data_IF_620890125920
#
_entry.id   IF_620890125920
#
_cell.length_a   1.000
_cell.length_b   1.000
_cell.length_c   1.000
_cell.angle_alpha   90.00
_cell.angle_beta   90.00
_cell.angle_gamma   90.00
#
_symmetry.space_group_name_H-M   'P 1'
#
loop_
_entity.id
_entity.type
_entity.pdbx_description
1 polymer ?
#
# COMPACT_ATOMS: atom_id res chain seq x y z
N UNK A 1 -9.60 -0.30 22.37
CA UNK A 1 -9.21 0.16 21.12
C UNK A 1 -10.41 0.96 20.62
N UNK A 2 -10.85 2.59 20.58
CA UNK A 2 -11.88 2.99 19.55
C UNK A 2 -11.88 2.08 18.15
N UNK A 3 -12.81 2.11 17.73
CA UNK A 3 -13.51 1.74 16.39
C UNK A 3 -12.43 2.86 15.18
N UNK A 4 -12.51 4.01 15.62
CA UNK A 4 -11.94 4.80 14.44
C UNK A 4 -10.25 4.70 14.48
N UNK A 5 -9.96 3.99 15.37
CA UNK A 5 -8.28 3.76 16.05
C UNK A 5 -7.86 2.62 15.59
N UNK A 6 -8.91 1.58 15.22
CA UNK A 6 -8.67 0.34 14.44
C UNK A 6 -8.70 0.37 13.07
N UNK A 7 -9.59 1.18 12.84
CA UNK A 7 -9.85 1.91 11.32
C UNK A 7 -8.34 2.43 10.36
N UNK A 8 -7.85 3.29 11.47
CA UNK A 8 -6.77 3.64 11.00
C UNK A 8 -5.74 2.99 10.63
N UNK A 9 -5.67 2.47 12.03
CA UNK A 9 -4.22 1.10 12.03
C UNK A 9 -4.15 0.44 10.66
N UNK A 10 -5.79 -0.09 10.57
CA UNK A 10 -6.12 -1.15 9.12
C UNK A 10 -5.63 -0.04 8.01
N UNK A 11 -6.09 0.81 7.78
CA UNK A 11 -5.40 1.73 6.47
C UNK A 11 -4.01 1.44 6.60
N UNK A 12 -3.49 2.28 7.48
CA UNK A 12 -2.14 2.44 7.50
C UNK A 12 -1.42 0.96 7.43
N UNK A 13 -1.82 0.04 7.78
CA UNK A 13 -1.05 -1.25 7.72
C UNK A 13 -1.11 -1.56 6.36
N UNK A 14 -2.14 -1.28 5.93
CA UNK A 14 -2.90 -2.31 4.14
C UNK A 14 -1.81 -1.35 3.48
N UNK A 15 -2.10 -0.04 3.80
CA UNK A 15 -1.17 1.22 2.50
C UNK A 15 -0.13 0.89 3.27
N UNK A 16 0.76 0.48 3.88
CA UNK A 16 2.22 -0.03 4.11
C UNK A 16 2.28 -1.14 3.29
N UNK A 17 1.59 -1.93 3.60
CA UNK A 17 2.12 -3.50 2.84
C UNK A 17 1.82 -3.45 1.49
N UNK A 18 1.01 -2.45 0.78
CA UNK A 18 0.78 -2.35 -0.55
C UNK A 18 1.99 -1.18 -1.22
N UNK A 19 2.22 -0.16 -0.39
CA UNK A 19 3.45 0.15 -0.72
C UNK A 19 4.99 -0.71 -0.60
N UNK A 20 4.89 -1.07 0.51
CA UNK A 20 6.28 -2.17 0.41
C UNK A 20 6.28 -2.95 -0.84
N UNK A 21 5.33 -3.79 -1.03
CA UNK A 21 5.26 -4.60 -2.24
C UNK A 21 5.47 -4.13 -3.19
N UNK A 22 4.18 -3.02 -3.99
CA UNK A 22 4.92 -2.21 -5.16
C UNK A 22 6.13 -1.24 -5.51
N UNK A 23 6.56 -0.99 -4.30
CA UNK A 23 8.00 -0.24 -4.18
C UNK A 23 9.12 -0.88 -4.46
N UNK A 24 8.82 -2.14 -3.40
CA UNK A 24 9.58 -3.14 -3.57
C UNK A 24 10.09 -4.24 -4.82
N UNK A 25 8.72 -4.16 -5.92
CA UNK A 25 8.85 -5.00 -6.81
C UNK A 25 9.37 -3.39 -7.60
N UNK A 26 8.90 -2.83 -7.95
CA UNK A 26 9.72 -1.76 -8.99
C UNK A 26 11.17 -1.41 -8.43
N UNK A 27 11.88 -1.55 -6.76
CA UNK A 27 13.14 -1.42 -6.66
C UNK A 27 14.30 -2.48 -7.37
N UNK A 28 13.38 -4.07 -6.49
CA UNK A 28 14.23 -5.20 -6.88
C UNK A 28 13.67 -5.58 -8.74
N UNK A 29 13.12 -4.91 -9.38
CA UNK A 29 12.84 -4.56 -11.01
C UNK A 29 13.98 -4.00 -11.90
N UNK A 30 13.78 -2.58 -11.51
CA UNK A 30 14.46 -1.51 -12.11
C UNK A 30 15.77 -1.12 -10.93
N UNK A 31 15.90 -1.44 -9.91
CA UNK A 31 17.15 -1.07 -9.45
C UNK A 31 19.08 -1.92 -9.53
N UNK A 32 19.68 -0.76 -9.31
CA UNK A 32 20.81 -1.14 -9.87
C UNK A 32 20.94 -2.62 -8.77
N UNK A 33 22.52 -3.00 -8.95
CA UNK A 33 22.75 -4.23 -8.45
C UNK A 33 22.74 -4.45 -6.76
N UNK A 34 22.97 -2.87 -6.21
CA UNK A 34 23.18 -2.27 -4.94
C UNK A 34 21.63 -2.04 -4.40
N UNK A 35 20.81 -1.67 -5.01
CA UNK A 35 19.37 -1.16 -4.62
C UNK A 35 18.58 -2.46 -4.47
N UNK A 36 18.66 -3.13 -5.75
CA UNK A 36 17.48 -4.68 -5.77
C UNK A 36 17.34 -5.44 -4.44
N UNK A 37 18.65 -5.72 -3.52
CA UNK A 37 18.52 -6.38 -1.89
C UNK A 37 17.72 -5.92 -1.52
N UNK A 38 17.69 -4.36 -1.49
CA UNK A 38 16.82 -3.43 -0.49
C UNK A 38 14.82 -3.29 -0.97
N UNK A 39 14.79 -3.35 -2.65
CA UNK A 39 13.57 -4.06 -3.34
C UNK A 39 13.03 -5.53 -2.69
N UNK A 40 13.59 -6.48 -2.63
CA UNK A 40 13.79 -7.72 -2.00
C UNK A 40 13.53 -8.14 -0.83
N UNK A 41 13.71 -7.06 0.32
CA UNK A 41 13.84 -6.71 1.25
C UNK A 41 12.45 -6.09 1.75
N UNK A 42 12.04 -5.12 0.96
CA UNK A 42 10.43 -4.36 0.88
C UNK A 42 9.59 -5.34 0.65
N UNK A 43 10.14 -6.66 -0.74
CA UNK A 43 9.13 -7.18 -0.77
C UNK A 43 8.68 -8.55 0.14
N UNK A 44 9.82 -8.84 0.86
CA UNK A 44 9.80 -9.51 1.95
C UNK A 44 9.11 -9.14 3.10
N UNK A 45 9.25 -7.85 4.03
CA UNK A 45 8.16 -7.39 4.77
C UNK A 45 6.94 -7.27 4.35
N UNK A 46 6.55 -6.55 3.07
CA UNK A 46 4.88 -6.13 2.57
C UNK A 46 4.56 -7.13 2.73
N UNK A 47 5.11 -8.86 1.93
CA UNK A 47 4.09 -10.11 2.05
C UNK A 47 4.11 -10.71 3.59
N UNK A 48 4.86 -10.46 4.43
CA UNK A 48 4.84 -10.87 5.95
C UNK A 48 3.76 -9.60 6.84
N UNK A 49 3.35 -8.45 6.27
CA UNK A 49 2.47 -7.88 6.87
C UNK A 49 1.14 -8.11 6.29
N UNK A 50 1.45 -8.47 4.84
CA UNK A 50 -0.10 -9.09 4.12
C UNK A 50 -0.61 -10.19 4.72
N UNK A 51 0.50 -11.37 4.69
CA UNK A 51 -0.12 -12.79 5.27
C UNK A 51 -0.39 -11.99 6.64
N UNK A 52 0.33 -11.94 7.69
CA UNK A 52 -0.39 -11.12 8.85
C UNK A 52 -2.06 -11.15 8.91
N UNK A 53 -2.04 -10.14 8.07
CA UNK A 53 -4.09 -9.69 8.24
C UNK A 53 -4.39 -11.08 7.00
N UNK A 54 -4.00 -11.65 6.37
CA UNK A 54 -4.81 -12.75 5.89
C UNK A 54 -5.15 -13.87 7.12
N UNK A 55 -4.13 -13.88 7.86
CA UNK A 55 -4.49 -14.54 9.12
C UNK A 55 -5.26 -14.31 10.11
N UNK A 56 -5.24 -13.09 10.49
CA UNK A 56 -6.22 -12.39 11.60
C UNK A 56 -7.87 -12.56 10.75
N UNK A 57 -8.03 -12.39 9.32
CA UNK A 57 -8.95 -13.00 8.40
C UNK A 57 -9.95 -14.06 8.77
N UNK A 58 -9.22 -14.94 8.76
CA UNK A 58 -9.41 -16.40 8.62
C UNK A 58 -9.71 -16.85 9.79
N UNK A 59 -9.07 -15.98 11.32
CA UNK A 59 -9.07 -16.50 12.58
C UNK A 59 -10.72 -16.21 13.21
N UNK A 60 -11.59 -15.38 12.23
CA UNK A 60 -13.30 -15.13 13.15
C UNK A 60 -12.94 -13.89 13.56
N UNK A 61 -11.81 -12.93 13.19
CA UNK A 61 -11.96 -11.29 13.89
C UNK A 61 -12.87 -10.89 12.65
N UNK A 62 -14.51 -10.35 12.70
CA UNK A 62 -15.63 -9.97 11.86
C UNK A 62 -15.11 -8.49 10.75
N UNK A 63 -13.52 -8.52 11.27
CA UNK A 63 -12.77 -7.10 10.52
C UNK A 63 -12.46 -7.36 9.15
N UNK A 64 -12.43 -8.58 8.80
CA UNK A 64 -11.02 -8.51 7.75
C UNK A 64 -11.33 -8.58 6.09
N UNK A 65 -13.13 -8.91 6.14
CA UNK A 65 -13.36 -8.77 4.79
C UNK A 65 -14.06 -7.14 4.28
N UNK A 66 -14.67 -6.90 4.88
CA UNK A 66 -15.20 -5.38 4.74
C UNK A 66 -13.70 -4.59 4.43
N UNK A 67 -12.91 -4.32 6.13
CA UNK A 67 -12.21 -3.17 6.19
C UNK A 67 -10.86 -3.32 5.19
N UNK A 68 -10.65 -4.54 4.92
CA UNK A 68 -9.49 -4.40 4.14
C UNK A 68 -9.76 -4.32 2.87
N UNK A 69 -11.14 -4.33 2.14
CA UNK A 69 -11.11 -3.83 0.58
C UNK A 69 -11.75 -2.72 0.59
N UNK A 70 -12.13 -1.92 1.73
CA UNK A 70 -12.11 -0.38 2.12
C UNK A 70 -10.69 0.37 2.23
N UNK A 71 -10.27 -0.68 3.08
CA UNK A 71 -8.44 0.25 3.50
C UNK A 71 -7.62 -0.10 1.82
N UNK A 72 -7.94 -1.13 1.38
CA UNK A 72 -7.53 -1.18 -0.03
C UNK A 72 -8.04 -0.35 -1.26
N UNK A 73 -9.07 0.02 -0.85
CA UNK A 73 -9.93 0.80 -1.57
C UNK A 73 -9.60 2.55 -1.29
N UNK A 74 -8.95 2.43 -0.15
CA UNK A 74 -9.13 3.99 0.08
C UNK A 74 -7.33 4.61 0.39
N UNK A 75 -6.76 3.59 -0.12
CA UNK A 75 -5.07 3.74 -0.47
C UNK A 75 -4.76 3.64 -2.04
N UNK A 76 -5.23 2.45 -2.81
CA UNK A 76 -5.67 3.12 -4.19
C UNK A 76 -6.69 4.33 -4.39
N UNK A 77 -7.34 4.12 -4.02
CA UNK A 77 -7.77 6.01 -4.51
C UNK A 77 -6.69 6.70 -3.82
N UNK A 78 -6.13 7.01 -3.10
CA UNK A 78 -5.65 8.11 -2.19
C UNK A 78 -4.10 7.87 -3.85
N UNK A 79 -3.63 6.82 -4.05
CA UNK A 79 -2.91 6.94 -5.01
C UNK A 79 -2.84 7.27 -6.27
N UNK A 80 -4.16 6.91 -6.80
CA UNK A 80 -4.29 7.36 -8.34
C UNK A 80 -5.30 8.84 -8.18
N UNK A 81 -5.49 9.21 -7.21
CA UNK A 81 -5.88 10.51 -6.81
C UNK A 81 -4.54 11.56 -6.92
N UNK A 82 -3.38 11.19 -6.62
CA UNK A 82 -2.12 11.66 -6.61
C UNK A 82 -1.48 11.84 -7.87
N UNK A 83 -1.55 10.46 -8.33
CA UNK A 83 -1.14 10.67 -10.27
C UNK A 83 -2.41 11.44 -10.93
N UNK A 84 -3.14 11.33 -10.85
CA UNK A 84 -4.28 12.47 -11.70
C UNK A 84 -3.83 13.58 -11.42
N UNK A 85 -3.76 14.23 -9.97
CA UNK A 85 -2.85 15.33 -9.88
C UNK A 85 -1.75 15.92 -10.51
N UNK A 86 -1.15 15.63 -10.19
CA UNK A 86 0.09 15.46 -11.01
C UNK A 86 0.08 15.98 -12.37
N UNK A 87 -0.60 14.58 -12.83
CA UNK A 87 -0.62 14.87 -14.34
C UNK A 87 -1.42 16.13 -14.58
N UNK A 88 -2.27 16.76 -14.43
CA UNK A 88 -3.44 18.16 -14.32
C UNK A 88 -2.39 18.55 -14.10
N UNK A 89 -1.48 19.30 -12.95
CA UNK A 89 -1.03 20.28 -12.85
C UNK A 89 0.40 20.36 -14.00
N UNK A 90 0.87 19.12 -14.43
CA UNK A 90 1.97 19.01 -15.54
C UNK A 90 1.13 19.59 -16.60
N UNK A 91 0.44 19.15 -16.87
CA UNK A 91 -0.56 19.66 -18.03
C UNK A 91 -0.95 21.10 -17.77
N UNK A 92 -1.08 21.86 -16.84
CA UNK A 92 -1.26 23.13 -16.70
C UNK A 92 -0.21 24.13 -16.99
N UNK A 93 1.06 23.96 -16.40
CA UNK A 93 2.39 24.13 -16.76
C UNK A 93 3.15 24.52 -18.03
N UNK A 94 2.95 22.84 -19.03
CA UNK A 94 3.07 22.76 -20.18
C UNK A 94 2.34 23.85 -20.95
N UNK A 95 1.25 24.15 -20.90
CA UNK A 95 0.25 24.76 -21.71
C UNK A 95 0.60 26.36 -21.01
N UNK A 96 1.37 26.30 -20.15
CA UNK A 96 1.70 28.07 -19.81
C UNK A 96 2.86 28.77 -20.69
#
# INVERSE_FOLDING_TARGET
MSEDMTLALTLFTVGFAVVMLGMGALVAYYGSKKTRNAGFAFILIGAVDFWYWNMQSVAGGAWAGVAMLDSLLAVAGGFAGAIVGVIIFLVAIIKS
#
